data_IF_643820129363
#
_entry.id   IF_643820129363
#
_cell.length_a   1.000
_cell.length_b   1.000
_cell.length_c   1.000
_cell.angle_alpha   90.00
_cell.angle_beta   90.00
_cell.angle_gamma   90.00
#
_symmetry.space_group_name_H-M   'P 1'
#
loop_
_entity.id
_entity.type
_entity.pdbx_description
1 polymer ?
#
# COMPACT_ATOMS: atom_id res chain seq x y z
N UNK A 1 -9.32 4.06 3.81
CA UNK A 1 -9.23 3.25 4.97
C UNK A 1 -10.81 3.52 4.77
N UNK A 2 -11.74 2.83 4.50
CA UNK A 2 -13.46 3.57 4.77
C UNK A 2 -13.62 3.79 5.90
N UNK A 3 -14.25 5.59 5.91
CA UNK A 3 -14.48 6.14 7.03
C UNK A 3 -15.62 5.46 7.82
N UNK A 4 -16.50 4.67 7.69
CA UNK A 4 -17.39 3.75 8.42
C UNK A 4 -16.65 2.96 9.13
N UNK A 5 -15.52 2.61 9.48
CA UNK A 5 -14.50 1.62 10.04
C UNK A 5 -14.15 2.39 11.66
N UNK A 6 -14.21 3.61 11.53
CA UNK A 6 -13.33 4.60 12.28
C UNK A 6 -14.32 5.48 13.29
N UNK A 7 -15.39 5.42 12.87
CA UNK A 7 -16.25 6.48 12.92
C UNK A 7 -17.57 6.31 14.59
N UNK A 8 -19.05 5.83 13.65
CA UNK A 8 -20.08 5.77 14.89
C UNK A 8 -20.52 4.51 15.46
N UNK A 9 -20.08 3.87 14.69
CA UNK A 9 -21.06 2.35 14.79
C UNK A 9 -19.53 1.56 15.72
N UNK A 10 -18.12 1.74 15.76
CA UNK A 10 -17.43 0.85 16.67
C UNK A 10 -17.75 1.93 18.51
N UNK A 11 -18.08 2.78 18.53
CA UNK A 11 -18.43 3.23 19.63
C UNK A 11 -19.44 3.13 19.87
N UNK A 12 -20.91 3.24 19.55
CA UNK A 12 -22.33 2.67 20.13
C UNK A 12 -21.63 1.28 20.24
N UNK A 13 -20.91 0.25 19.45
CA UNK A 13 -21.16 -1.10 19.88
C UNK A 13 -19.91 -1.21 21.04
N UNK A 14 -19.16 -0.36 21.41
CA UNK A 14 -18.31 -0.38 22.52
C UNK A 14 -19.15 0.16 23.67
N UNK A 15 -20.31 1.66 23.25
CA UNK A 15 -21.17 1.68 24.72
C UNK A 15 -22.14 0.51 24.96
N UNK A 16 -22.14 -0.80 23.97
CA UNK A 16 -23.36 -1.85 24.06
C UNK A 16 -22.83 -3.01 24.86
N UNK A 17 -21.23 -2.72 25.21
CA UNK A 17 -19.89 -3.85 25.56
C UNK A 17 -19.84 -5.06 24.62
N UNK A 18 -20.07 -4.68 23.10
CA UNK A 18 -20.55 -5.46 21.96
C UNK A 18 -18.38 -5.75 21.39
N UNK A 19 -17.73 -6.21 22.56
CA UNK A 19 -16.67 -5.82 22.26
C UNK A 19 -16.04 -6.99 21.05
N UNK A 20 -16.53 -8.00 21.19
CA UNK A 20 -16.10 -9.56 19.84
C UNK A 20 -16.45 -8.74 18.78
N UNK A 21 -17.36 -7.94 18.31
CA UNK A 21 -17.42 -7.31 16.87
C UNK A 21 -16.67 -6.45 17.05
N UNK A 22 -16.20 -5.56 18.03
CA UNK A 22 -14.95 -4.88 17.60
C UNK A 22 -13.48 -5.26 17.59
N UNK A 23 -13.18 -6.48 18.39
CA UNK A 23 -12.23 -6.73 18.15
C UNK A 23 -12.02 -7.96 16.83
N UNK A 24 -12.83 -8.43 16.44
CA UNK A 24 -13.41 -8.82 15.02
C UNK A 24 -12.99 -7.72 14.08
N UNK A 25 -13.55 -6.85 13.57
CA UNK A 25 -13.61 -5.76 12.51
C UNK A 25 -12.02 -4.98 12.92
N UNK A 26 -11.28 -5.07 14.03
CA UNK A 26 -9.83 -4.64 14.26
C UNK A 26 -9.13 -5.66 13.29
N UNK A 27 -9.38 -7.22 13.58
CA UNK A 27 -8.12 -8.04 13.67
C UNK A 27 -8.48 -7.91 11.95
N UNK A 28 -9.92 -8.31 11.62
CA UNK A 28 -10.21 -8.26 9.92
C UNK A 28 -9.39 -6.67 9.13
N UNK A 29 -9.54 -5.59 9.44
CA UNK A 29 -8.58 -4.17 9.25
C UNK A 29 -7.07 -5.18 9.10
N UNK A 30 -6.37 -5.45 10.56
CA UNK A 30 -5.39 -5.57 10.42
C UNK A 30 -4.74 -6.56 9.41
N UNK A 31 -5.56 -7.50 9.31
CA UNK A 31 -5.21 -8.80 8.34
C UNK A 31 -5.50 -8.42 6.93
N UNK A 32 -6.52 -8.06 6.27
CA UNK A 32 -6.85 -8.21 4.91
C UNK A 32 -6.28 -6.74 4.68
N UNK A 33 -6.53 -5.64 5.14
CA UNK A 33 -6.49 -4.38 4.56
C UNK A 33 -5.49 -3.74 4.72
N UNK A 34 -4.77 -3.80 6.20
CA UNK A 34 -3.76 -3.40 6.46
C UNK A 34 -2.49 -3.69 6.09
N UNK A 35 -2.43 -5.45 6.50
CA UNK A 35 -1.63 -6.41 6.32
C UNK A 35 -0.78 -7.18 4.80
N UNK A 36 -2.38 -6.87 4.21
CA UNK A 36 -2.50 -7.79 2.98
C UNK A 36 -2.48 -7.09 1.97
N UNK A 37 -2.85 -5.97 1.60
CA UNK A 37 -2.51 -4.79 1.31
C UNK A 37 -1.70 -3.45 1.59
N UNK A 38 -2.08 -1.96 2.52
CA UNK A 38 -1.49 -1.06 2.31
C UNK A 38 0.13 -1.71 2.67
N UNK A 39 0.56 -2.25 4.08
CA UNK A 39 1.87 -2.47 4.31
C UNK A 39 2.75 -3.29 3.50
N UNK A 40 2.15 -3.93 2.31
CA UNK A 40 2.75 -4.53 1.09
C UNK A 40 2.94 -3.26 0.17
N UNK A 41 2.30 -3.04 -0.81
CA UNK A 41 1.77 -1.68 -1.31
C UNK A 41 3.15 -0.97 -1.35
N UNK A 42 3.03 -0.32 0.36
CA UNK A 42 3.92 0.80 0.63
C UNK A 42 5.54 0.50 1.16
N UNK A 43 5.89 -0.72 0.95
CA UNK A 43 7.44 -1.19 1.44
C UNK A 43 8.16 -0.96 0.09
N UNK A 44 8.15 -0.73 -1.12
CA UNK A 44 9.00 -0.02 -1.89
C UNK A 44 8.96 1.69 -1.57
N UNK A 45 7.92 2.20 -1.34
CA UNK A 45 7.99 3.38 -1.12
C UNK A 45 8.40 4.04 0.47
N UNK A 46 8.73 3.30 1.41
CA UNK A 46 9.45 3.23 2.60
C UNK A 46 10.51 2.95 2.57
N UNK A 47 11.23 1.13 1.78
CA UNK A 47 12.73 1.50 1.75
C UNK A 47 13.37 1.64 0.56
N UNK A 48 13.13 2.36 -0.50
CA UNK A 48 13.65 2.45 -1.60
C UNK A 48 13.62 4.04 -2.21
N UNK A 49 12.35 5.07 -1.68
CA UNK A 49 12.69 6.02 -1.86
C UNK A 49 13.76 6.93 -1.04
N UNK A 50 14.28 8.18 -1.46
CA UNK A 50 15.23 9.06 -0.61
C UNK A 50 14.13 9.31 0.47
N UNK A 51 15.60 9.67 1.39
CA UNK A 51 15.14 9.12 3.00
C UNK A 51 14.08 10.91 3.87
N UNK A 52 14.24 11.84 2.83
CA UNK A 52 13.32 12.94 2.90
C UNK A 52 12.50 13.57 2.04
N UNK A 53 12.60 12.15 0.82
CA UNK A 53 11.35 12.40 -0.01
C UNK A 53 10.04 12.79 0.92
N UNK A 54 8.75 13.61 -0.16
CA UNK A 54 7.16 13.96 0.25
C UNK A 54 6.93 12.18 0.18
N UNK A 55 7.02 11.50 -0.62
CA UNK A 55 6.53 10.10 -0.71
C UNK A 55 7.22 9.30 0.67
N UNK A 56 8.06 9.11 0.93
CA UNK A 56 8.43 8.63 2.09
C UNK A 56 7.74 9.05 3.71
N UNK A 57 7.48 10.32 3.49
CA UNK A 57 7.23 11.37 4.88
C UNK A 57 5.65 11.28 4.38
N UNK A 58 5.03 11.28 3.40
CA UNK A 58 3.46 11.09 3.29
C UNK A 58 3.44 9.58 3.88
N UNK A 59 3.39 8.25 3.51
CA UNK A 59 3.72 7.22 3.74
C UNK A 59 3.97 6.86 5.55
N UNK A 60 4.85 7.58 5.97
CA UNK A 60 4.79 7.52 7.09
C UNK A 60 4.46 8.24 8.14
N UNK A 61 3.82 9.23 7.76
CA UNK A 61 2.68 10.12 8.48
C UNK A 61 1.17 8.98 8.39
N UNK A 62 0.91 8.84 6.93
CA UNK A 62 0.02 7.87 7.14
C UNK A 62 -0.17 6.54 7.84
N UNK A 63 1.04 5.79 8.42
CA UNK A 63 1.49 5.00 9.36
C UNK A 63 0.96 5.30 10.39
N UNK A 64 1.74 6.49 11.11
CA UNK A 64 1.49 7.09 12.33
C UNK A 64 0.17 7.55 12.27
N UNK A 65 -0.60 7.90 11.54
CA UNK A 65 -2.52 8.41 11.68
C UNK A 65 -3.13 6.67 12.50
N UNK A 66 -2.91 6.06 11.01
CA UNK A 66 -3.38 4.58 11.14
C UNK A 66 -3.09 3.92 12.79
N UNK A 67 -1.92 3.93 13.13
CA UNK A 67 -1.13 3.78 14.22
C UNK A 67 -1.92 4.00 15.99
N UNK A 68 -1.86 5.39 15.80
CA UNK A 68 -2.51 6.55 17.04
C UNK A 68 -4.04 5.81 16.82
N UNK A 69 -4.41 5.71 16.01
CA UNK A 69 -6.33 5.49 15.81
C UNK A 69 -6.12 4.04 16.69
N UNK A 70 -5.39 2.72 16.06
CA UNK A 70 -5.71 1.41 16.29
C UNK A 70 -5.36 1.35 17.77
N UNK A 71 -4.45 2.04 18.27
CA UNK A 71 -3.66 2.03 19.93
C UNK A 71 -4.96 2.43 20.49
N UNK A 72 -5.89 3.61 20.05
CA UNK A 72 -6.86 4.36 20.89
C UNK A 72 -8.29 3.18 20.73
N UNK A 73 -7.78 2.42 19.89
CA UNK A 73 -9.47 1.90 19.51
C UNK A 73 -9.62 0.63 20.29
N UNK A 74 -7.77 -0.05 20.64
CA UNK A 74 -7.84 -0.92 21.27
C UNK A 74 -7.49 -0.99 22.73
N UNK A 75 -7.25 0.47 23.47
CA UNK A 75 -7.11 0.86 24.70
C UNK A 75 -8.21 0.41 25.73
N UNK A 76 -9.24 0.25 25.39
CA UNK A 76 -10.29 -0.37 26.31
C UNK A 76 -10.42 -2.21 26.39
N UNK A 77 -9.51 -2.63 25.67
CA UNK A 77 -9.90 -4.38 25.43
C UNK A 77 -7.75 -4.72 25.87
N UNK A 78 -6.98 -3.83 25.25
CA UNK A 78 -6.15 -4.68 25.43
C UNK A 78 -4.94 -3.43 26.51
N UNK A 79 -5.48 -3.30 27.71
CA UNK A 79 -5.10 -1.86 28.25
C UNK A 79 -3.76 -1.78 28.38
N UNK A 80 -2.92 -2.25 29.24
CA UNK A 80 -1.57 -2.73 29.14
C UNK A 80 -0.59 -2.45 28.05
N UNK A 81 -0.82 -3.58 26.78
CA UNK A 81 -0.40 -3.13 25.59
C UNK A 81 -0.81 -1.86 24.93
N UNK A 82 -1.88 -1.14 24.67
CA UNK A 82 -2.24 0.25 24.08
C UNK A 82 -1.33 1.35 25.12
N UNK A 83 -1.40 1.25 26.43
CA UNK A 83 -0.19 2.34 27.45
C UNK A 83 1.01 1.90 26.98
N UNK A 84 1.59 1.13 26.58
CA UNK A 84 2.97 0.59 26.59
C UNK A 84 3.39 0.66 25.28
N UNK A 85 2.68 0.80 24.27
CA UNK A 85 2.84 1.26 22.94
C UNK A 85 2.79 2.99 23.17
N UNK A 86 1.38 3.18 23.66
CA UNK A 86 1.77 4.75 23.75
C UNK A 86 2.94 5.71 24.67
N UNK A 87 3.77 4.89 25.46
CA UNK A 87 4.59 5.08 26.15
C UNK A 87 6.04 5.07 25.92
N UNK A 88 6.10 4.12 24.48
CA UNK A 88 7.39 3.99 24.03
C UNK A 88 7.99 5.09 22.89
N UNK A 89 6.72 5.80 22.34
CA UNK A 89 7.41 6.73 21.53
C UNK A 89 6.12 8.10 21.48
N UNK A 90 7.67 9.33 21.47
CA UNK A 90 7.59 10.59 22.00
C UNK A 90 6.66 11.47 21.63
N UNK A 91 6.01 10.64 20.10
CA UNK A 91 5.02 11.42 19.24
C UNK A 91 3.61 11.57 19.98
N UNK A 92 3.23 9.73 20.13
CA UNK A 92 2.14 9.81 21.50
C UNK A 92 2.50 10.67 22.50
N UNK A 93 3.36 10.20 23.37
CA UNK A 93 3.51 11.20 24.43
C UNK A 93 3.31 12.48 24.50
N UNK A 94 3.48 13.41 23.38
CA UNK A 94 3.51 14.83 23.16
C UNK A 94 1.69 14.94 22.87
N UNK A 95 1.25 14.07 22.62
CA UNK A 95 -0.08 14.33 22.55
C UNK A 95 -1.01 14.34 23.77
N UNK A 96 -0.67 13.66 24.83
CA UNK A 96 -0.88 13.24 25.74
C UNK A 96 -0.27 12.06 26.90
N UNK A 97 0.14 12.27 27.91
CA UNK A 97 0.83 11.88 28.98
C UNK A 97 0.00 10.05 29.33
N UNK A 98 -1.21 9.96 28.62
CA UNK A 98 -1.60 7.96 28.54
C UNK A 98 -2.46 8.28 27.08
N UNK A 99 -2.30 7.18 27.07
CA UNK A 99 -3.78 6.97 25.50
C UNK A 99 -4.87 6.60 26.57
N UNK A 100 -5.48 6.63 27.61
CA UNK A 100 -6.72 6.75 28.12
C UNK A 100 -7.06 8.41 28.69
N UNK A 101 -6.50 9.47 28.24
CA UNK A 101 -6.50 10.89 28.37
C UNK A 101 -7.03 11.01 27.37
N UNK A 102 -6.91 10.72 26.17
CA UNK A 102 -6.81 11.26 24.41
C UNK A 102 -8.23 11.43 24.36
N UNK A 103 -8.36 12.44 23.97
CA UNK A 103 -9.99 12.90 23.37
C UNK A 103 -10.08 11.86 22.17
N UNK A 104 -11.33 11.01 21.44
CA UNK A 104 -11.73 10.42 20.55
C UNK A 104 -11.15 11.35 19.39
N UNK A 105 -10.09 10.21 17.98
CA UNK A 105 -9.98 11.15 17.47
C UNK A 105 -10.50 10.73 16.16
N UNK A 106 -10.89 11.34 15.28
CA UNK A 106 -12.20 11.08 14.17
C UNK A 106 -10.88 11.70 12.70
N UNK A 107 -10.61 10.98 12.16
CA UNK A 107 -10.09 10.96 10.40
C UNK A 107 -10.94 12.57 9.84
N UNK A 108 -10.06 12.97 9.15
CA UNK A 108 -10.62 14.08 8.91
C UNK A 108 -10.65 13.60 7.17
N UNK A 109 -11.73 14.09 6.71
CA UNK A 109 -11.79 13.61 5.33
C UNK A 109 -10.53 14.52 4.13
N UNK A 110 -10.18 13.20 3.83
CA UNK A 110 -8.99 13.34 2.91
C UNK A 110 -9.25 14.21 1.49
N UNK A 111 -9.24 14.98 0.95
CA UNK A 111 -9.57 15.37 -0.38
C UNK A 111 -8.46 14.24 -1.54
N UNK A 112 -9.27 13.74 -2.45
CA UNK A 112 -8.35 12.65 -3.43
C UNK A 112 -8.78 12.78 -4.53
N UNK A 113 -7.73 13.00 -5.95
CA UNK A 113 -8.11 13.16 -7.11
C UNK A 113 -8.88 11.24 -7.50
N UNK A 114 -8.62 10.54 -6.56
CA UNK A 114 -9.10 9.17 -6.59
C UNK A 114 -9.92 8.97 -5.85
N UNK A 115 -11.28 8.32 -6.68
CA UNK A 115 -12.49 8.21 -5.77
C UNK A 115 -12.63 7.05 -5.19
N UNK A 116 -13.34 6.93 -3.98
CA UNK A 116 -13.51 5.35 -3.37
C UNK A 116 -13.90 4.38 -4.21
N UNK A 117 -14.66 4.53 -5.38
CA UNK A 117 -14.96 3.99 -6.53
C UNK A 117 -14.32 3.23 -7.45
N UNK A 118 -13.29 4.54 -7.87
CA UNK A 118 -11.86 4.19 -8.49
C UNK A 118 -11.16 2.69 -7.70
N UNK A 119 -10.84 3.26 -6.52
CA UNK A 119 -10.18 2.44 -5.54
C UNK A 119 -10.72 1.04 -5.45
N UNK A 120 -11.88 0.91 -5.42
CA UNK A 120 -12.70 -0.86 -5.55
C UNK A 120 -12.54 -1.46 -6.94
N UNK A 121 -12.38 -0.39 -7.74
CA UNK A 121 -11.99 -1.04 -9.27
C UNK A 121 -10.60 -1.54 -9.39
N UNK A 122 -9.92 -0.50 -8.71
CA UNK A 122 -8.14 -1.21 -8.86
C UNK A 122 -8.03 -2.15 -7.66
N UNK A 123 -8.48 -2.11 -6.84
CA UNK A 123 -8.13 -3.53 -5.69
C UNK A 123 -9.11 -4.65 -6.36
N UNK A 124 -10.22 -4.82 -7.03
CA UNK A 124 -10.84 -5.38 -7.70
C UNK A 124 -9.38 -6.46 -9.03
N UNK A 125 -9.42 -5.63 -9.67
CA UNK A 125 -8.29 -5.66 -10.50
C UNK A 125 -7.06 -6.49 -9.89
N UNK A 126 -6.36 -5.55 -8.66
CA UNK A 126 -5.75 -6.16 -8.03
C UNK A 126 -5.31 -7.21 -7.71
N UNK A 127 -6.94 -8.10 -6.80
CA UNK A 127 -7.36 -9.52 -6.54
C UNK A 127 -6.83 -10.39 -7.69
N UNK A 128 -7.43 -9.99 -8.99
CA UNK A 128 -7.51 -10.91 -10.34
C UNK A 128 -6.18 -10.99 -10.94
N UNK A 129 -5.19 -9.89 -10.49
CA UNK A 129 -3.88 -10.06 -10.87
C UNK A 129 -3.11 -11.14 -9.67
N UNK A 130 -3.15 -11.35 -8.43
CA UNK A 130 -2.64 -11.79 -7.93
C UNK A 130 -2.97 -13.20 -8.02
N UNK A 131 -4.01 -13.47 -8.45
CA UNK A 131 -4.44 -14.70 -9.05
C UNK A 131 -3.75 -15.20 -9.78
N UNK A 132 -3.65 -15.03 -10.94
CA UNK A 132 -2.77 -14.81 -11.95
C UNK A 132 -1.37 -15.07 -11.98
N UNK A 133 -0.64 -14.10 -10.76
CA UNK A 133 0.44 -14.16 -10.60
C UNK A 133 0.83 -15.85 -9.52
N UNK A 134 -0.38 -15.74 -9.03
CA UNK A 134 -0.44 -17.22 -8.37
C UNK A 134 -0.07 -18.64 -9.15
N UNK A 135 -0.78 -18.38 -10.21
CA UNK A 135 -1.22 -19.35 -11.35
C UNK A 135 0.24 -19.71 -11.79
N UNK A 136 1.08 -18.26 -12.25
CA UNK A 136 2.10 -18.35 -12.95
C UNK A 136 3.31 -18.46 -12.31
N UNK A 137 3.54 -18.57 -10.73
CA UNK A 137 4.22 -18.98 -10.32
C UNK A 137 4.14 -20.70 -9.93
N UNK A 138 2.74 -21.07 -9.86
CA UNK A 138 2.53 -22.85 -9.89
C UNK A 138 3.36 -23.33 -11.04
N UNK A 139 2.80 -22.66 -12.43
CA UNK A 139 2.96 -22.84 -13.54
C UNK A 139 5.18 -23.01 -14.32
N UNK A 140 5.34 -22.17 -12.75
CA UNK A 140 6.85 -21.66 -13.13
C UNK A 140 7.47 -20.70 -14.09
N UNK A 141 6.38 -19.87 -14.69
CA UNK A 141 6.76 -18.59 -15.81
C UNK A 141 7.38 -17.59 -14.78
N UNK A 142 7.07 -17.28 -13.70
CA UNK A 142 7.52 -16.90 -13.01
C UNK A 142 8.28 -16.98 -11.24
N UNK A 143 9.07 -16.37 -10.50
CA UNK A 143 9.50 -17.03 -9.43
C UNK A 143 9.19 -16.33 -8.29
N UNK A 144 9.05 -15.19 -8.56
CA UNK A 144 8.50 -14.02 -7.53
C UNK A 144 7.37 -13.01 -8.46
N UNK A 145 6.43 -12.39 -7.57
CA UNK A 145 5.95 -11.17 -8.26
C UNK A 145 6.47 -10.03 -9.40
N UNK A 146 8.15 -9.58 -8.09
CA UNK A 146 8.74 -8.75 -8.82
C UNK A 146 9.84 -9.14 -10.47
N UNK A 147 9.38 -10.71 -10.62
CA UNK A 147 9.94 -10.78 -11.73
C UNK A 147 9.24 -11.11 -12.69
N UNK A 148 7.64 -10.58 -12.69
CA UNK A 148 6.36 -10.11 -13.85
C UNK A 148 6.91 -9.08 -14.57
N UNK A 149 6.35 -9.42 -15.89
CA UNK A 149 5.81 -8.33 -16.40
C UNK A 149 4.42 -8.63 -16.66
N UNK A 150 3.16 -7.82 -16.64
CA UNK A 150 2.13 -7.80 -16.28
C UNK A 150 1.13 -7.02 -17.76
N UNK A 151 0.60 -7.60 -18.45
CA UNK A 151 -0.33 -6.94 -19.65
C UNK A 151 -1.57 -7.63 -19.23
N UNK A 152 -2.69 -6.15 -19.23
CA UNK A 152 -3.65 -5.86 -18.51
C UNK A 152 -4.11 -4.90 -19.81
N UNK A 153 -5.20 -6.71 -20.64
CA UNK A 153 -6.50 -5.85 -21.31
C UNK A 153 -8.21 -5.61 -20.98
N UNK A 154 -8.56 -4.00 -20.42
CA UNK A 154 -9.51 -4.65 -20.21
C UNK A 154 -10.73 -3.05 -21.03
N UNK A 155 -12.10 -3.11 -20.73
CA UNK A 155 -12.65 -2.11 -20.71
C UNK A 155 -12.68 -0.81 -20.49
N UNK A 156 -13.44 0.57 -21.47
CA UNK A 156 -12.85 1.69 -20.28
C UNK A 156 -13.06 1.91 -19.69
N UNK A 157 -14.34 1.60 -18.47
CA UNK A 157 -14.61 2.01 -17.13
C UNK A 157 -13.08 1.63 -16.49
N UNK A 158 -12.48 0.14 -16.65
CA UNK A 158 -11.41 -0.21 -15.98
C UNK A 158 -10.33 0.54 -16.23
N UNK A 159 -10.06 0.43 -17.48
CA UNK A 159 -9.17 1.46 -17.90
C UNK A 159 -9.26 2.85 -17.51
N UNK A 160 -9.88 3.62 -17.00
CA UNK A 160 -9.94 4.95 -16.77
C UNK A 160 -9.88 4.66 -15.13
N UNK A 161 -10.25 4.08 -14.31
CA UNK A 161 -9.65 3.89 -13.22
C UNK A 161 -8.11 3.72 -12.95
N UNK A 162 -7.79 2.46 -13.81
CA UNK A 162 -6.29 2.22 -13.49
C UNK A 162 -5.16 3.11 -14.48
N UNK A 163 -5.50 4.26 -15.34
CA UNK A 163 -5.07 5.27 -15.93
C UNK A 163 -4.99 6.40 -14.82
N UNK A 164 -5.29 6.74 -13.67
CA UNK A 164 -5.89 7.37 -12.86
C UNK A 164 -4.27 7.13 -12.27
N UNK A 165 -3.39 6.41 -11.91
CA UNK A 165 -2.44 6.20 -10.95
C UNK A 165 -1.52 5.41 -12.08
N UNK A 166 -1.72 5.37 -13.33
CA UNK A 166 -1.00 5.12 -14.47
C UNK A 166 0.51 4.68 -13.93
N UNK A 167 1.94 5.69 -14.14
CA UNK A 167 2.80 4.61 -13.98
C UNK A 167 3.51 4.09 -12.32
N UNK A 168 2.06 4.36 -11.56
CA UNK A 168 2.33 3.50 -10.02
C UNK A 168 1.65 2.56 -10.09
N UNK A 169 0.92 2.01 -10.88
CA UNK A 169 -0.09 0.51 -11.03
C UNK A 169 1.52 -0.64 -10.66
N UNK A 170 2.33 -0.51 -11.12
CA UNK A 170 3.97 -1.58 -10.77
C UNK A 170 3.37 -1.67 -9.40
N UNK A 171 3.43 -0.30 -8.54
CA UNK A 171 3.49 -0.99 -7.27
C UNK A 171 1.75 -1.12 -6.49
N UNK A 172 1.37 -0.94 -7.26
CA UNK A 172 -0.25 -1.33 -6.34
C UNK A 172 0.18 -2.95 -6.84
N UNK A 173 0.60 -3.34 -8.25
CA UNK A 173 0.20 -4.89 -8.31
C UNK A 173 1.53 -5.49 -7.47
N UNK A 174 2.48 -4.72 -7.54
CA UNK A 174 3.70 -5.65 -6.88
C UNK A 174 4.87 -5.96 -7.81
N UNK A 175 4.57 -5.97 -9.04
CA UNK A 175 5.53 -6.23 -10.10
C UNK A 175 6.82 -5.33 -10.62
N UNK A 176 7.55 -5.61 -11.58
CA UNK A 176 8.44 -4.95 -12.26
C UNK A 176 8.03 -3.76 -13.03
N UNK A 177 6.78 -4.44 -14.30
CA UNK A 177 6.25 -3.90 -15.25
C UNK A 177 4.83 -3.88 -15.47
N UNK A 178 4.43 -3.14 -15.93
CA UNK A 178 2.41 -3.09 -16.07
C UNK A 178 2.39 -2.35 -17.43
N UNK A 179 2.11 -2.79 -18.82
CA UNK A 179 1.23 -2.17 -19.40
C UNK A 179 -0.30 -2.59 -19.45
N UNK A 180 -1.11 -1.41 -19.85
CA UNK A 180 -2.34 -1.21 -20.14
C UNK A 180 -3.05 -0.77 -21.08
N UNK A 181 -3.61 -1.61 -21.60
CA UNK A 181 -4.09 -1.54 -22.67
C UNK A 181 -6.10 -1.23 -22.95
N UNK A 182 -6.54 -0.21 -23.14
CA UNK A 182 -8.02 -0.32 -23.48
C UNK A 182 -8.32 -1.67 -25.11
N UNK A 183 -9.64 -2.50 -24.65
CA UNK A 183 -9.78 -3.19 -25.50
C UNK A 183 -11.46 -2.95 -24.97
N UNK A 184 -12.21 -2.42 -25.89
CA UNK A 184 -13.65 -2.11 -25.47
C UNK A 184 -14.40 -3.29 -26.15
N UNK A 185 -13.60 -4.55 -26.33
CA UNK A 185 -14.09 -5.79 -26.71
C UNK A 185 -13.83 -6.92 -25.23
N UNK A 186 -13.39 -6.82 -24.86
CA UNK A 186 -12.79 -7.13 -23.51
C UNK A 186 -12.84 -6.84 -22.07
N UNK A 187 -13.43 -7.70 -21.34
CA UNK A 187 -14.08 -7.12 -19.64
C UNK A 187 -12.81 -6.82 -18.96
N UNK A 188 -11.97 -7.87 -19.03
CA UNK A 188 -10.89 -7.94 -18.58
C UNK A 188 -9.87 -9.03 -18.42
N UNK A 189 -8.61 -9.40 -19.23
CA UNK A 189 -7.72 -9.84 -19.55
C UNK A 189 -6.95 -9.65 -18.82
N UNK A 190 -6.07 -10.80 -18.08
CA UNK A 190 -4.42 -10.18 -17.55
C UNK A 190 -3.20 -11.44 -18.20
N UNK A 191 -2.50 -11.28 -18.82
CA UNK A 191 -1.47 -11.97 -18.90
C UNK A 191 0.11 -11.64 -18.31
N UNK A 192 0.35 -12.96 -17.83
CA UNK A 192 1.75 -13.10 -17.10
C UNK A 192 2.63 -13.41 -17.68
N UNK A 193 3.89 -12.39 -17.56
CA UNK A 193 4.90 -12.89 -18.30
C UNK A 193 6.50 -12.69 -17.53
N UNK A 194 7.41 -13.80 -17.55
CA UNK A 194 8.67 -13.26 -17.01
C UNK A 194 9.48 -12.13 -17.64
N UNK A 195 9.60 -11.09 -17.08
CA UNK A 195 10.45 -9.78 -17.85
C UNK A 195 11.58 -10.20 -17.93
N UNK A 196 12.36 -10.32 -18.99
CA UNK A 196 13.46 -10.79 -19.04
C UNK A 196 14.36 -10.09 -19.15
N UNK A 197 14.76 -9.26 -17.63
CA UNK A 197 15.60 -7.96 -17.58
C UNK A 197 16.40 -8.01 -16.38
N UNK A 198 17.68 -7.84 -16.30
CA UNK A 198 18.69 -7.80 -15.18
C UNK A 198 17.75 -7.25 -14.11
N UNK A 199 18.18 -7.66 -12.71
CA UNK A 199 17.17 -7.39 -11.20
C UNK A 199 18.06 -6.40 -10.58
N UNK A 200 17.85 -5.54 -9.82
CA UNK A 200 18.20 -4.26 -9.22
C UNK A 200 18.27 -4.90 -8.01
N UNK A 201 19.66 -4.77 -7.40
CA UNK A 201 19.91 -5.50 -6.23
C UNK A 201 19.29 -4.30 -4.84
N UNK A 202 19.06 -3.27 -5.44
CA UNK A 202 18.87 -2.47 -4.31
C UNK A 202 16.81 -2.52 -4.14
N UNK A 203 16.35 -2.78 -5.63
CA UNK A 203 14.72 -2.49 -5.17
C UNK A 203 14.25 -4.00 -5.62
N UNK A 204 15.01 -5.04 -6.15
CA UNK A 204 14.73 -6.28 -6.50
C UNK A 204 13.73 -6.20 -8.15
N UNK A 205 13.22 -5.20 -8.15
CA UNK A 205 12.30 -4.93 -9.78
C UNK A 205 13.57 -5.27 -10.76
N UNK A 206 13.01 -5.81 -11.75
CA UNK A 206 13.75 -6.10 -13.34
C UNK A 206 13.32 -4.46 -14.31
N UNK A 207 14.30 -4.09 -14.91
CA UNK A 207 14.51 -3.08 -15.60
C UNK A 207 15.45 -2.76 -16.67
N UNK A 208 15.07 -2.41 -17.64
CA UNK A 208 16.15 -2.31 -18.97
C UNK A 208 17.54 -1.05 -18.42
N UNK A 209 17.31 -0.30 -16.88
CA UNK A 209 18.11 0.51 -16.65
C UNK A 209 19.31 0.25 -15.97
N UNK A 210 19.55 -1.28 -15.61
CA UNK A 210 20.57 -1.43 -14.85
C UNK A 210 21.40 -1.64 -15.87
N UNK A 211 22.33 -0.78 -15.07
CA UNK A 211 23.86 -0.98 -15.99
C UNK A 211 24.24 0.66 -16.57
N UNK A 212 23.26 1.33 -16.37
CA UNK A 212 23.23 2.82 -17.26
C UNK A 212 24.04 3.36 -16.42
N UNK A 213 24.66 3.30 -15.39
CA UNK A 213 25.12 4.35 -14.24
C UNK A 213 26.60 3.56 -14.30
N UNK A 214 28.06 4.57 -14.93
CA UNK A 214 28.95 3.26 -14.35
C UNK A 214 29.93 3.41 -12.80
N UNK A 215 29.28 3.88 -12.16
CA UNK A 215 29.85 4.25 -10.35
C UNK A 215 28.67 2.86 -9.82
N UNK A 216 27.49 2.69 -10.37
CA UNK A 216 26.44 2.08 -9.17
C UNK A 216 26.12 0.93 -10.48
N UNK A 217 26.86 0.05 -11.37
CA UNK A 217 26.07 -0.81 -12.61
C UNK A 217 25.13 -2.02 -12.29
N UNK A 218 24.79 -2.06 -11.16
CA UNK A 218 23.96 -3.33 -10.45
C UNK A 218 22.65 -2.59 -9.96
N UNK A 219 22.54 -1.44 -9.82
CA UNK A 219 21.12 -0.57 -9.22
C UNK A 219 20.59 0.19 -10.72
N UNK A 220 19.08 0.25 -11.07
CA UNK A 220 18.28 0.79 -11.79
C UNK A 220 18.68 2.28 -11.66
N UNK A 221 18.30 3.21 -12.51
CA UNK A 221 18.14 4.66 -12.57
C UNK A 221 17.74 5.53 -11.52
N UNK A 222 16.19 4.40 -11.43
CA UNK A 222 15.32 5.27 -10.04
C UNK A 222 16.06 4.83 -8.87
N UNK A 223 16.71 4.04 -8.61
CA UNK A 223 17.60 3.80 -7.59
C UNK A 223 18.37 4.62 -7.64
N UNK A 224 18.87 4.93 -8.48
CA UNK A 224 20.46 5.92 -8.47
C UNK A 224 20.11 7.05 -8.03
N UNK A 225 18.83 8.06 -8.91
CA UNK A 225 18.39 9.17 -7.91
C UNK A 225 17.81 9.13 -6.60
N UNK A 226 17.43 7.86 -6.50
CA UNK A 226 17.01 7.79 -5.10
C UNK A 226 18.37 7.91 -3.85
N UNK A 227 19.58 7.51 -4.38
CA UNK A 227 20.22 7.39 -3.36
C UNK A 227 21.14 8.85 -4.01
N UNK A 228 21.66 9.36 -4.71
CA UNK A 228 22.63 10.45 -5.04
C UNK A 228 21.46 11.42 -5.54
N UNK A 229 20.44 11.49 -6.40
CA UNK A 229 19.59 12.17 -6.69
C UNK A 229 18.69 12.85 -5.97
N UNK A 230 17.79 13.45 -6.71
CA UNK A 230 16.67 14.63 -5.87
C UNK A 230 15.43 13.65 -5.23
N UNK A 231 15.74 12.44 -5.57
CA UNK A 231 14.70 11.49 -5.97
C UNK A 231 13.53 11.15 -6.45
N UNK A 232 12.52 9.91 -6.50
CA UNK A 232 11.93 10.07 -7.18
C UNK A 232 10.27 10.54 -7.15
N UNK A 233 9.69 10.97 -7.81
CA UNK A 233 8.34 11.88 -7.52
C UNK A 233 7.30 10.70 -7.55
N UNK A 234 6.58 10.57 -6.47
CA UNK A 234 5.25 9.51 -6.48
C UNK A 234 4.11 10.21 -6.37
N UNK A 235 3.21 10.29 -6.51
CA UNK A 235 1.43 10.79 -6.01
C UNK A 235 0.78 9.98 -5.51
N UNK A 236 0.81 9.01 -5.45
CA UNK A 236 -0.44 8.25 -4.99
C UNK A 236 0.05 7.14 -4.23
N UNK A 237 1.26 6.07 -4.38
CA UNK A 237 1.52 4.85 -4.09
C UNK A 237 2.57 4.33 -3.49
#
# INVERSE_FOLDING_TARGET
IPSSLVGSEMCIRDSSYAYHHVVQKIHNFCVHELGGIYLDIIKDRMYVTKSDSHARNSAQFALFEVADILIRLISPILVFTAEEIWQSHDLFKKQSKSVFLCPKKSLNKIESSISDDDWKVIFAVKDSVNQNIEKARADSVIKGSLDAKIKISCSSEIYGALKKIDNELKFVFIASEVELIEDSNTKLSIDITNYDQKKCIRCWNKCESIGSHEDDPEICSRCHTNVYGDGEVRKFV
#
